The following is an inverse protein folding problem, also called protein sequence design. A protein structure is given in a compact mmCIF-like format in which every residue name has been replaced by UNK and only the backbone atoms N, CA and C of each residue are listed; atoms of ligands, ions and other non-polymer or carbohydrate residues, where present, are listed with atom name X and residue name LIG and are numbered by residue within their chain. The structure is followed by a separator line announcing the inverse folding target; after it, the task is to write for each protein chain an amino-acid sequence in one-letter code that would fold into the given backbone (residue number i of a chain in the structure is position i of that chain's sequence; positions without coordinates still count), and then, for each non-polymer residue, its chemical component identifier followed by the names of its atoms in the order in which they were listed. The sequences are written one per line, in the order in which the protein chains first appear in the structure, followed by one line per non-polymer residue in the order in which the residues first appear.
data_IF_764823396154
#
_entry.id   IF_764823396154
#
_cell.length_a   1.000
_cell.length_b   1.000
_cell.length_c   1.000
_cell.angle_alpha   90.00
_cell.angle_beta   90.00
_cell.angle_gamma   90.00
#
_symmetry.space_group_name_H-M   'P 1'
#
loop_
_entity.id
_entity.type
_entity.pdbx_description
1 polymer ?
#
# COMPACT_ATOMS: atom_id res chain seq x y z
N UNK A 1 -52.66 36.29 27.16
CA UNK A 1 -52.18 35.57 26.02
C UNK A 1 -50.81 36.10 26.35
N UNK A 2 -49.79 35.73 26.60
CA UNK A 2 -47.76 35.98 26.22
C UNK A 2 -47.63 34.44 25.64
N UNK A 3 -47.06 34.95 24.35
CA UNK A 3 -46.56 34.51 23.69
C UNK A 3 -44.99 34.15 24.14
N UNK A 4 -44.26 32.98 24.49
CA UNK A 4 -43.16 32.50 24.93
C UNK A 4 -42.50 32.61 23.76
N UNK A 5 -41.55 32.95 22.92
CA UNK A 5 -40.47 31.63 21.79
C UNK A 5 -39.47 31.50 22.39
N UNK A 6 -39.46 29.82 22.49
CA UNK A 6 -37.86 29.57 23.11
C UNK A 6 -37.24 29.31 21.70
N UNK A 7 -35.68 30.00 21.55
CA UNK A 7 -34.87 30.12 20.78
C UNK A 7 -34.00 28.74 20.78
N UNK A 8 -34.10 28.07 19.57
CA UNK A 8 -33.30 26.75 19.79
C UNK A 8 -31.38 27.16 19.07
N UNK A 9 -30.70 27.03 20.71
CA UNK A 9 -29.39 27.41 20.32
C UNK A 9 -28.96 26.00 19.79
N UNK A 10 -28.67 25.67 18.60
CA UNK A 10 -27.61 24.75 17.97
C UNK A 10 -26.47 24.70 18.51
N UNK A 11 -26.27 23.77 19.60
CA UNK A 11 -24.77 23.06 19.38
C UNK A 11 -24.06 22.53 18.41
N UNK A 12 -22.87 23.17 17.53
CA UNK A 12 -22.19 22.84 16.80
C UNK A 12 -21.04 21.89 17.61
N UNK A 13 -21.25 20.58 18.14
CA UNK A 13 -20.45 19.53 18.22
C UNK A 13 -19.06 19.05 17.67
N UNK A 14 -18.06 20.18 17.86
CA UNK A 14 -17.13 19.55 17.40
C UNK A 14 -16.27 18.43 17.63
N UNK A 15 -15.95 17.27 16.93
CA UNK A 15 -15.50 15.71 17.87
C UNK A 15 -13.94 16.64 18.20
N UNK A 16 -13.58 15.91 19.20
CA UNK A 16 -12.37 16.10 19.66
C UNK A 16 -11.26 15.33 18.85
N UNK A 17 -10.18 16.19 19.12
CA UNK A 17 -9.12 15.42 18.05
C UNK A 17 -8.94 13.90 18.50
N UNK A 18 -8.83 12.60 18.00
CA UNK A 18 -7.98 11.71 19.06
C UNK A 18 -6.84 11.88 19.46
N UNK A 19 -6.08 11.17 20.46
CA UNK A 19 -4.94 11.70 21.05
C UNK A 19 -4.09 11.11 19.89
N UNK A 20 -3.25 11.68 19.32
CA UNK A 20 -2.26 11.41 18.54
C UNK A 20 -1.10 10.23 18.93
N UNK A 21 -0.76 8.90 18.35
CA UNK A 21 0.62 7.92 19.25
C UNK A 21 1.31 9.17 19.53
N UNK A 22 1.88 9.82 19.46
CA UNK A 22 2.58 10.63 20.23
C UNK A 22 2.16 11.00 22.03
N UNK A 23 0.76 10.87 21.56
CA UNK A 23 0.11 11.02 23.02
C UNK A 23 0.95 9.67 23.98
N UNK A 24 0.19 8.91 23.54
CA UNK A 24 0.05 7.08 24.00
C UNK A 24 1.71 7.07 24.57
N UNK A 25 3.14 7.62 23.74
CA UNK A 25 4.27 6.90 23.94
C UNK A 25 4.64 7.83 25.11
N UNK A 26 3.98 9.24 25.04
CA UNK A 26 4.48 10.00 26.23
C UNK A 26 3.70 9.31 27.38
N UNK A 27 1.91 8.72 27.63
CA UNK A 27 1.92 8.46 29.02
C UNK A 27 2.44 6.60 29.18
N UNK A 28 2.87 5.90 28.17
CA UNK A 28 3.60 4.75 28.76
C UNK A 28 4.75 5.19 28.98
N UNK A 29 6.01 5.77 28.41
CA UNK A 29 7.26 6.20 28.90
C UNK A 29 7.04 6.72 30.48
N UNK A 30 5.90 7.16 30.75
CA UNK A 30 6.06 7.44 32.32
C UNK A 30 5.73 6.69 33.20
N UNK A 31 4.84 5.60 33.15
CA UNK A 31 4.96 4.30 33.62
C UNK A 31 5.88 3.37 34.25
N UNK A 32 6.67 3.73 33.24
CA UNK A 32 8.03 2.37 33.33
C UNK A 32 8.89 2.62 34.66
N UNK A 33 9.32 1.69 35.69
CA UNK A 33 10.15 2.02 36.77
C UNK A 33 11.62 2.38 36.44
N UNK A 34 12.15 2.05 35.34
CA UNK A 34 13.38 2.37 35.11
C UNK A 34 13.34 3.20 33.97
N UNK A 35 12.58 4.45 33.75
CA UNK A 35 13.17 5.62 33.08
C UNK A 35 13.30 6.46 33.84
N UNK A 36 14.56 7.32 33.58
CA UNK A 36 15.24 8.69 34.02
C UNK A 36 13.96 9.62 33.51
N UNK A 37 13.21 10.71 34.26
CA UNK A 37 12.53 11.90 33.45
C UNK A 37 13.31 12.30 32.30
N UNK A 38 12.20 12.15 31.06
CA UNK A 38 12.31 12.93 29.97
C UNK A 38 11.52 14.18 30.30
N UNK A 39 11.91 14.82 29.91
CA UNK A 39 11.69 16.63 30.05
C UNK A 39 11.64 16.90 28.85
N UNK A 40 10.35 16.97 28.15
CA UNK A 40 10.09 16.97 26.71
C UNK A 40 9.20 18.80 27.37
N UNK A 41 10.13 19.72 26.65
CA UNK A 41 9.80 21.13 26.87
C UNK A 41 8.73 21.38 26.10
N UNK A 42 7.56 21.32 25.81
CA UNK A 42 6.50 21.96 24.71
C UNK A 42 6.30 23.61 24.81
N UNK A 43 7.27 23.69 23.92
CA UNK A 43 6.95 25.39 23.52
C UNK A 43 5.65 26.13 22.85
N UNK A 44 4.87 26.38 23.53
CA UNK A 44 3.49 27.06 23.15
C UNK A 44 3.56 28.09 21.74
N UNK A 45 4.49 27.85 21.24
CA UNK A 45 4.35 28.26 19.46
C UNK A 45 4.88 27.61 18.22
N UNK A 46 3.63 27.06 17.59
CA UNK A 46 4.34 25.88 16.37
C UNK A 46 4.93 25.09 15.95
N UNK A 47 4.23 24.08 15.64
CA UNK A 47 4.43 22.84 15.84
C UNK A 47 5.66 22.55 14.78
N UNK A 48 6.55 22.07 15.63
CA UNK A 48 7.19 21.40 14.86
C UNK A 48 7.96 20.42 15.85
N UNK A 49 7.59 18.91 16.00
CA UNK A 49 8.10 17.61 17.04
C UNK A 49 9.20 16.94 16.23
N UNK A 50 10.66 17.64 16.42
CA UNK A 50 11.42 16.99 16.10
C UNK A 50 12.05 15.83 16.92
N UNK A 51 11.98 14.53 16.41
CA UNK A 51 12.26 13.35 17.50
C UNK A 51 14.24 13.87 18.16
N UNK A 52 14.01 14.00 19.04
CA UNK A 52 15.73 14.55 19.58
C UNK A 52 15.40 13.63 20.91
N UNK A 53 14.65 12.01 20.69
CA UNK A 53 14.60 11.33 21.98
C UNK A 53 15.76 10.02 21.70
N UNK A 54 16.37 10.18 20.40
CA UNK A 54 17.44 9.51 20.59
C UNK A 54 19.23 9.25 21.59
N UNK A 55 19.23 10.65 21.79
CA UNK A 55 20.47 10.69 22.32
C UNK A 55 20.62 10.45 23.57
N UNK A 56 19.71 9.42 24.48
CA UNK A 56 20.05 9.35 25.59
C UNK A 56 20.54 7.78 26.45
N UNK A 57 21.25 7.26 25.42
CA UNK A 57 21.92 5.79 25.70
C UNK A 57 23.09 5.41 25.33
N UNK A 58 24.13 6.58 26.34
CA UNK A 58 25.17 5.71 26.42
C UNK A 58 25.54 4.33 27.22
N UNK A 59 24.92 3.18 26.58
CA UNK A 59 25.57 1.97 26.74
C UNK A 59 26.27 1.50 26.39
N UNK A 60 27.58 1.71 27.60
CA UNK A 60 29.29 1.13 27.27
C UNK A 60 28.82 -0.37 26.54
N UNK A 61 28.99 -0.52 25.29
CA UNK A 61 29.55 -1.25 24.40
C UNK A 61 31.32 -1.56 24.23
N UNK A 62 31.83 -2.79 24.78
CA UNK A 62 32.90 -2.64 24.71
C UNK A 62 34.02 -2.50 22.96
N UNK A 63 34.95 -1.96 22.93
CA UNK A 63 35.89 -1.64 21.31
C UNK A 63 36.00 -3.22 21.45
N UNK A 64 35.61 -3.43 20.42
CA UNK A 64 36.08 -4.59 19.23
C UNK A 64 35.31 -4.71 18.09
N UNK A 65 35.61 -3.86 17.03
CA UNK A 65 35.80 -4.66 15.37
C UNK A 65 35.52 -3.47 14.76
N UNK A 66 35.93 -2.91 14.34
CA UNK A 66 36.55 -2.19 13.05
C UNK A 66 36.96 -3.00 12.09
N UNK A 67 36.23 -3.40 10.93
CA UNK A 67 36.34 -4.21 9.69
C UNK A 67 36.13 -3.28 8.96
N UNK A 68 36.85 -2.24 7.92
CA UNK A 68 36.94 -1.46 7.04
C UNK A 68 36.75 -2.67 5.51
N UNK A 69 35.37 -2.04 4.99
CA UNK A 69 35.52 -2.78 3.34
C UNK A 69 35.27 -1.49 2.35
N UNK A 70 36.87 -1.61 1.80
CA UNK A 70 36.74 -0.73 0.44
C UNK A 70 36.07 -1.85 -0.14
N UNK A 71 35.27 -0.83 -1.51
CA UNK A 71 34.92 -1.23 -2.80
C UNK A 71 35.46 -0.75 -3.73
N UNK A 72 36.34 -1.33 -4.53
CA UNK A 72 37.02 -1.05 -5.20
C UNK A 72 35.85 -0.70 -6.98
N UNK A 73 36.43 0.26 -7.30
CA UNK A 73 35.05 0.77 -8.10
C UNK A 73 35.89 0.05 -9.92
N UNK A 74 34.77 -0.52 -10.45
CA UNK A 74 35.04 -1.11 -11.85
C UNK A 74 34.24 -0.61 -12.74
N UNK A 75 34.93 0.12 -13.79
CA UNK A 75 34.74 1.05 -14.68
C UNK A 75 33.58 0.29 -15.80
N UNK A 76 32.61 1.45 -15.77
CA UNK A 76 31.19 1.70 -16.85
C UNK A 76 31.38 1.46 -18.19
N UNK A 77 30.72 0.89 -18.67
CA UNK A 77 30.64 1.38 -20.03
C UNK A 77 29.24 -0.44 -20.68
N UNK A 78 28.10 0.13 -20.27
CA UNK A 78 26.76 -0.33 -21.20
C UNK A 78 25.44 0.07 -21.02
N UNK A 79 24.89 1.35 -21.17
CA UNK A 79 23.81 2.31 -20.94
C UNK A 79 22.70 1.61 -21.79
N UNK A 80 22.16 0.74 -20.86
CA UNK A 80 20.53 0.56 -21.06
C UNK A 80 19.96 0.87 -19.91
N UNK A 81 18.83 2.01 -19.99
CA UNK A 81 18.25 3.18 -19.75
C UNK A 81 17.10 1.85 -18.52
N UNK A 82 17.76 1.98 -17.30
CA UNK A 82 17.02 1.64 -16.43
C UNK A 82 16.61 2.96 -15.63
N UNK A 83 15.13 3.90 -16.22
CA UNK A 83 15.02 4.76 -15.15
C UNK A 83 15.05 4.11 -13.49
N UNK A 84 16.33 4.89 -13.21
CA UNK A 84 16.23 4.75 -11.45
C UNK A 84 15.34 5.69 -11.37
N UNK A 85 14.07 4.63 -9.98
CA UNK A 85 13.26 5.20 -9.36
C UNK A 85 14.03 5.60 -8.33
N UNK A 86 14.50 7.23 -8.43
CA UNK A 86 14.88 7.98 -7.51
C UNK A 86 14.85 7.57 -5.75
N UNK A 87 16.40 7.02 -5.65
CA UNK A 87 16.53 6.35 -4.20
C UNK A 87 16.41 6.93 -2.81
N UNK A 88 14.96 7.42 -2.98
CA UNK A 88 15.12 8.28 -1.75
C UNK A 88 13.29 8.93 -1.38
N UNK A 89 12.17 8.67 -2.42
CA UNK A 89 11.16 9.00 -2.28
C UNK A 89 10.10 7.79 -1.34
N UNK A 90 9.44 7.90 -0.41
CA UNK A 90 8.68 6.58 -0.44
C UNK A 90 7.91 6.36 -1.27
N UNK A 91 7.22 4.95 -2.42
CA UNK A 91 6.19 5.19 -2.83
C UNK A 91 4.52 4.87 -2.54
N UNK A 92 4.02 5.78 -2.91
CA UNK A 92 2.26 5.76 -1.83
C UNK A 92 2.09 4.99 -3.43
N UNK A 93 0.89 4.25 -3.41
CA UNK A 93 0.04 3.70 -4.30
C UNK A 93 -1.38 3.10 -3.91
N UNK A 94 -2.19 3.92 -5.16
CA UNK A 94 -3.76 3.84 -4.55
C UNK A 94 -4.13 2.30 -4.73
N UNK A 95 -4.77 1.50 -3.23
CA UNK A 95 -5.32 0.40 -3.10
C UNK A 95 -6.63 0.30 -4.04
N UNK A 96 -6.64 -0.59 -5.20
CA UNK A 96 -7.80 -0.16 -5.79
C UNK A 96 -8.65 0.68 -6.30
N UNK A 97 -7.44 2.21 -6.57
CA UNK A 97 -7.61 3.43 -6.74
C UNK A 97 -7.61 4.28 -5.70
N UNK A 98 -8.54 4.82 -5.20
CA UNK A 98 -8.85 5.64 -4.39
C UNK A 98 -9.20 4.85 -2.84
N UNK A 99 -9.15 3.33 -2.80
CA UNK A 99 -9.16 2.94 -1.44
C UNK A 99 -10.25 1.83 -1.28
N UNK A 100 -10.15 0.78 -0.80
CA UNK A 100 -11.23 -0.36 -0.48
C UNK A 100 -12.40 0.06 -0.05
N UNK A 101 -13.62 -0.68 -0.41
CA UNK A 101 -15.05 0.06 -0.02
C UNK A 101 -15.50 -1.69 1.18
N UNK A 102 -15.37 -0.75 2.30
CA UNK A 102 -15.87 -1.48 3.12
C UNK A 102 -17.19 -1.20 3.95
N UNK A 103 -18.47 -2.12 3.43
CA UNK A 103 -19.72 -1.80 3.14
C UNK A 103 -20.48 -2.30 4.81
N UNK A 104 -19.28 -2.65 5.44
CA UNK A 104 -19.60 -2.83 7.30
C UNK A 104 -18.84 -1.44 8.50
N UNK A 105 -18.08 -0.74 7.49
CA UNK A 105 -17.51 0.12 8.25
C UNK A 105 -19.06 1.39 8.40
N UNK A 106 -18.31 2.25 9.67
CA UNK A 106 -18.61 3.24 9.65
C UNK A 106 -18.48 4.20 9.18
N UNK A 107 -17.26 4.72 8.83
CA UNK A 107 -16.24 5.18 8.06
C UNK A 107 -16.53 5.51 7.00
N UNK A 108 -17.49 6.74 6.49
CA UNK A 108 -17.75 6.82 5.24
C UNK A 108 -17.21 6.95 4.10
N UNK A 109 -15.63 7.50 4.20
CA UNK A 109 -14.45 7.26 3.39
C UNK A 109 -14.63 5.95 2.82
N UNK A 110 -14.79 4.51 2.75
CA UNK A 110 -14.18 3.36 2.69
C UNK A 110 -16.21 2.88 2.07
N UNK A 111 -16.77 3.92 1.40
CA UNK A 111 -18.31 4.09 0.78
C UNK A 111 -18.01 4.53 0.12
N UNK A 112 -17.42 5.83 -0.16
CA UNK A 112 -17.50 6.91 -1.31
C UNK A 112 -17.30 6.64 -2.53
N UNK A 113 -16.28 5.87 -2.73
CA UNK A 113 -16.13 5.49 -4.51
C UNK A 113 -16.03 4.29 -4.37
N UNK A 114 -16.88 3.97 -5.91
CA UNK A 114 -16.43 2.54 -6.09
C UNK A 114 -15.03 2.26 -6.14
N UNK A 115 -14.51 1.00 -5.37
CA UNK A 115 -13.35 0.71 -5.82
C UNK A 115 -12.64 -0.41 -7.21
N UNK A 116 -11.97 -0.49 -7.95
CA UNK A 116 -11.70 -0.77 -9.22
C UNK A 116 -12.55 -0.68 -10.27
N UNK A 117 -12.55 0.89 -10.27
CA UNK A 117 -13.50 1.56 -11.26
C UNK A 117 -12.85 2.64 -11.89
N UNK A 118 -12.40 2.87 -13.30
CA UNK A 118 -12.33 3.91 -13.81
C UNK A 118 -12.06 5.26 -13.73
N UNK A 119 -13.21 5.86 -12.37
CA UNK A 119 -13.56 7.08 -11.43
C UNK A 119 -12.51 6.76 -10.12
N UNK A 120 -12.25 5.84 -9.63
CA UNK A 120 -11.78 5.18 -8.75
C UNK A 120 -10.28 5.89 -8.60
N UNK A 121 -10.13 5.08 -10.07
CA UNK A 121 -8.13 5.44 -10.43
C UNK A 121 -8.17 6.48 -11.33
N UNK A 122 -8.78 7.45 -11.58
CA UNK A 122 -8.55 9.02 -11.94
C UNK A 122 -8.62 9.90 -10.70
N UNK A 123 -9.59 9.02 -9.41
CA UNK A 123 -9.58 10.48 -8.36
C UNK A 123 -8.62 10.10 -7.66
N UNK A 124 -7.72 8.75 -7.22
CA UNK A 124 -6.48 8.81 -7.03
C UNK A 124 -5.44 9.11 -7.50
N UNK A 125 -5.25 9.42 -9.11
CA UNK A 125 -4.55 10.30 -10.24
C UNK A 125 -4.36 11.58 -9.64
N UNK A 126 -5.22 12.39 -9.06
CA UNK A 126 -5.24 13.74 -8.69
C UNK A 126 -4.55 14.31 -7.77
N UNK A 127 -3.77 12.79 -6.70
CA UNK A 127 -3.03 13.26 -5.50
C UNK A 127 -1.85 12.61 -6.21
N UNK A 128 -0.40 13.06 -5.27
CA UNK A 128 1.25 12.70 -6.06
C UNK A 128 1.86 11.60 -5.38
N UNK A 129 0.62 10.74 -5.96
CA UNK A 129 0.79 8.59 -5.69
C UNK A 129 1.74 8.60 -7.55
N UNK A 130 2.15 7.23 -7.21
CA UNK A 130 3.51 6.78 -8.26
C UNK A 130 2.38 5.69 -9.43
N UNK A 131 1.43 4.97 -8.36
CA UNK A 131 1.10 3.70 -9.03
C UNK A 131 -0.18 3.88 -8.25
N UNK A 132 -1.54 3.44 -9.55
CA UNK A 132 -2.72 2.71 -8.63
C UNK A 132 -2.44 1.52 -8.84
N UNK A 133 -2.82 0.56 -8.34
CA UNK A 133 -2.87 -0.93 -8.18
C UNK A 133 -4.49 -1.63 -8.11
N UNK A 134 -4.81 -2.14 -8.84
CA UNK A 134 -6.02 -3.33 -9.08
C UNK A 134 -5.58 -4.36 -9.21
N UNK A 135 -7.01 -5.43 -9.20
CA UNK A 135 -7.26 -6.86 -9.27
C UNK A 135 -7.25 -6.79 -10.92
N UNK A 136 -6.95 -7.96 -11.56
CA UNK A 136 -7.68 -8.31 -13.02
C UNK A 136 -7.94 -10.21 -12.67
N UNK A 137 -9.03 -10.27 -13.50
CA UNK A 137 -9.13 -11.63 -13.47
C UNK A 137 -9.42 -11.81 -14.86
N UNK A 138 -10.06 -13.25 -15.22
CA UNK A 138 -10.11 -13.28 -17.02
C UNK A 138 -11.42 -14.23 -17.19
N UNK A 139 -12.01 -13.60 -18.11
CA UNK A 139 -13.69 -14.33 -18.22
C UNK A 139 -13.92 -15.52 -18.60
N UNK A 140 -14.89 -16.06 -19.14
CA UNK A 140 -15.21 -17.18 -19.47
C UNK A 140 -14.51 -17.12 -21.40
N UNK A 141 -14.75 -16.04 -21.83
CA UNK A 141 -14.71 -15.80 -23.18
C UNK A 141 -13.31 -14.69 -23.27
N UNK A 142 -12.08 -14.92 -22.67
CA UNK A 142 -10.77 -14.94 -22.51
C UNK A 142 -10.92 -13.30 -22.00
N UNK A 143 -11.75 -12.28 -21.54
CA UNK A 143 -11.78 -10.63 -21.48
C UNK A 143 -10.61 -10.66 -20.32
N UNK A 144 -9.85 -9.89 -20.00
CA UNK A 144 -9.49 -9.49 -18.53
C UNK A 144 -10.22 -8.11 -18.01
N UNK A 145 -10.92 -8.23 -16.97
CA UNK A 145 -11.59 -7.83 -16.43
C UNK A 145 -11.00 -7.32 -14.69
N UNK A 146 -11.40 -6.31 -14.37
CA UNK A 146 -11.05 -5.51 -13.01
C UNK A 146 -12.26 -5.60 -12.21
N UNK A 147 -11.61 -6.39 -11.42
CA UNK A 147 -12.77 -7.50 -10.35
C UNK A 147 -11.70 -8.27 -9.36
N UNK A 148 -11.78 -7.66 -7.64
CA UNK A 148 -11.20 -8.53 -6.46
C UNK A 148 -11.89 -9.66 -6.12
N UNK A 149 -13.23 -9.52 -5.97
CA UNK A 149 -13.58 -10.68 -5.27
C UNK A 149 -13.78 -12.57 -6.35
N UNK A 150 -13.64 -12.95 -5.60
CA UNK A 150 -13.83 -14.76 -6.39
C UNK A 150 -14.59 -14.43 -7.03
N UNK A 151 -15.80 -14.01 -6.75
CA UNK A 151 -17.53 -13.99 -6.64
C UNK A 151 -18.03 -12.73 -7.33
N UNK A 152 -18.92 -12.48 -8.26
CA UNK A 152 -20.14 -11.33 -8.26
C UNK A 152 -21.15 -12.07 -7.59
N UNK A 153 -21.36 -11.08 -6.67
CA UNK A 153 -22.94 -12.12 -5.83
C UNK A 153 -23.79 -10.84 -6.29
N UNK A 154 -25.37 -11.74 -6.63
CA UNK A 154 -26.14 -10.80 -7.38
C UNK A 154 -27.44 -11.96 -6.76
N UNK A 155 -28.91 -10.95 -7.21
CA UNK A 155 -30.29 -11.20 -6.63
C UNK A 155 -30.98 -11.76 -8.28
N UNK A 156 -30.61 -13.38 -7.96
CA UNK A 156 -31.52 -14.16 -8.85
C UNK A 156 -33.11 -14.77 -8.24
N UNK A 157 -34.23 -13.58 -8.71
CA UNK A 157 -35.43 -14.42 -7.73
C UNK A 157 -35.47 -14.27 -6.45
N UNK A 158 -35.40 -13.40 -5.71
CA UNK A 158 -35.17 -13.16 -4.31
C UNK A 158 -34.05 -14.01 -3.29
N UNK A 159 -33.50 -14.65 -4.40
CA UNK A 159 -31.85 -15.58 -4.18
C UNK A 159 -30.49 -14.60 -4.41
N UNK A 160 -30.14 -15.07 -3.26
CA UNK A 160 -28.35 -14.15 -3.62
C UNK A 160 -27.62 -15.26 -4.29
N UNK A 161 -27.17 -15.46 -5.56
CA UNK A 161 -26.23 -16.07 -6.37
C UNK A 161 -25.08 -15.68 -6.44
N UNK A 162 -24.08 -16.82 -6.21
CA UNK A 162 -22.52 -16.53 -6.59
C UNK A 162 -21.76 -16.66 -7.94
N UNK A 163 -21.73 -16.22 -8.68
CA UNK A 163 -21.38 -16.59 -9.96
C UNK A 163 -19.90 -15.78 -9.94
N UNK A 164 -18.95 -16.86 -10.59
CA UNK A 164 -17.20 -17.00 -10.68
C UNK A 164 -17.03 -16.26 -11.86
N UNK A 165 -15.86 -14.73 -11.47
CA UNK A 165 -15.91 -14.47 -13.07
C UNK A 165 -15.27 -15.41 -14.75
N UNK A 166 -14.51 -16.35 -13.80
CA UNK A 166 -13.92 -17.40 -14.84
C UNK A 166 -15.55 -17.94 -15.63
N UNK A 167 -16.68 -18.41 -15.03
CA UNK A 167 -18.08 -18.80 -15.69
C UNK A 167 -18.73 -18.26 -16.25
N UNK A 168 -18.50 -17.31 -16.33
CA UNK A 168 -19.02 -15.42 -17.02
C UNK A 168 -18.35 -14.89 -17.84
N UNK A 169 -19.22 -14.54 -19.45
CA UNK A 169 -18.65 -14.05 -20.32
C UNK A 169 -18.63 -12.61 -19.80
N UNK A 170 -17.91 -11.71 -20.59
CA UNK A 170 -17.75 -10.11 -20.58
C UNK A 170 -19.19 -9.45 -20.77
N UNK A 171 -19.68 -9.87 -21.53
CA UNK A 171 -21.27 -9.10 -21.63
C UNK A 171 -22.32 -9.26 -20.09
N UNK A 172 -22.06 -10.35 -20.01
CA UNK A 172 -22.70 -11.00 -18.51
C UNK A 172 -22.01 -9.89 -17.20
N UNK A 173 -20.66 -10.37 -17.24
CA UNK A 173 -20.03 -9.46 -15.90
C UNK A 173 -20.27 -7.80 -16.66
N UNK A 174 -20.66 -7.26 -17.51
CA UNK A 174 -20.62 -5.74 -17.50
C UNK A 174 -22.15 -5.62 -17.14
N UNK A 175 -22.84 -6.68 -17.53
CA UNK A 175 -24.48 -6.56 -16.76
C UNK A 175 -24.82 -6.20 -15.31
N UNK A 176 -23.85 -6.27 -14.73
CA UNK A 176 -23.64 -5.98 -12.99
C UNK A 176 -23.44 -4.42 -12.70
N UNK A 177 -24.00 -4.06 -11.78
CA UNK A 177 -23.65 -2.64 -11.30
C UNK A 177 -24.50 -1.58 -12.59
N UNK A 178 -23.96 -0.50 -12.05
CA UNK A 178 -24.21 0.87 -12.76
C UNK A 178 -24.21 0.51 -14.76
N UNK A 179 -25.09 0.86 -15.05
CA UNK A 179 -24.94 0.46 -16.51
C UNK A 179 -23.70 2.18 -17.03
N UNK A 180 -23.15 1.79 -18.32
CA UNK A 180 -22.61 2.77 -19.19
C UNK A 180 -23.72 3.69 -20.30
N UNK A 181 -24.60 2.81 -20.80
CA UNK A 181 -25.89 3.62 -21.37
C UNK A 181 -26.86 4.11 -20.31
N UNK A 182 -27.15 5.64 -20.54
CA UNK A 182 -28.41 6.33 -19.61
C UNK A 182 -29.61 5.68 -19.69
N UNK A 183 -30.19 5.33 -18.40
CA UNK A 183 -31.53 4.76 -18.81
C UNK A 183 -31.48 3.42 -18.16
N UNK A 184 -30.30 2.35 -18.87
CA UNK A 184 -30.17 1.48 -18.40
C UNK A 184 -29.50 1.02 -17.11
N UNK A 185 -30.49 -0.18 -16.22
CA UNK A 185 -30.63 -0.73 -15.22
C UNK A 185 -29.85 -2.12 -15.01
N UNK A 186 -28.47 -2.15 -14.61
CA UNK A 186 -27.92 -3.16 -14.14
C UNK A 186 -28.30 -4.00 -13.24
N UNK A 187 -28.21 -5.40 -12.86
CA UNK A 187 -28.23 -6.43 -12.07
C UNK A 187 -27.40 -5.63 -10.46
N UNK A 188 -27.91 -5.56 -9.63
CA UNK A 188 -27.31 -5.49 -8.27
C UNK A 188 -26.57 -6.44 -8.01
N UNK A 189 -25.38 -5.62 -7.60
CA UNK A 189 -24.09 -6.17 -6.85
C UNK A 189 -24.11 -6.47 -5.55
N UNK A 190 -23.91 -7.36 -4.37
CA UNK A 190 -23.51 -7.58 -3.46
C UNK A 190 -22.41 -8.12 -2.90
N UNK A 191 -21.64 -7.86 -1.66
CA UNK A 191 -20.63 -8.36 -1.34
C UNK A 191 -20.73 -8.88 0.37
N UNK A 192 -20.53 -10.06 0.56
CA UNK A 192 -20.09 -10.71 1.73
C UNK A 192 -18.59 -10.29 2.41
N UNK A 193 -19.34 -9.97 3.95
CA UNK A 193 -17.80 -9.84 4.77
C UNK A 193 -17.28 -11.29 5.03
N UNK A 194 -16.09 -11.35 5.90
CA UNK A 194 -15.40 -12.67 6.58
C UNK A 194 -16.29 -13.37 7.33
N UNK A 195 -17.01 -12.58 8.11
CA UNK A 195 -17.69 -12.92 8.74
C UNK A 195 -19.71 -13.42 8.73
N UNK A 196 -19.76 -13.56 7.36
CA UNK A 196 -20.09 -14.21 6.12
C UNK A 196 -22.42 -13.55 5.87
N UNK A 197 -22.03 -12.11 6.62
CA UNK A 197 -23.21 -10.96 6.22
C UNK A 197 -23.14 -10.70 5.14
N UNK A 198 -24.14 -10.34 4.32
CA UNK A 198 -24.39 -9.69 2.97
C UNK A 198 -24.80 -8.29 2.88
N UNK A 199 -23.87 -7.25 2.48
CA UNK A 199 -24.20 -5.98 1.75
C UNK A 199 -24.96 -5.75 0.48
N UNK A 200 -25.81 -4.95 0.07
CA UNK A 200 -25.91 -4.23 -1.36
C UNK A 200 -24.79 -3.46 -1.08
N UNK A 201 -24.21 -3.33 -2.44
CA UNK A 201 -22.36 -2.75 -3.13
C UNK A 201 -23.15 -1.80 -3.33
N UNK A 202 -23.82 -0.48 -2.61
CA UNK A 202 -23.84 0.69 -2.36
C UNK A 202 -22.66 1.52 -1.79
N UNK A 203 -22.15 2.91 -3.31
CA UNK A 203 -21.37 3.95 -2.60
C UNK A 203 -21.69 4.79 -2.97
N UNK A 204 -21.54 6.19 -2.33
CA UNK A 204 -21.89 7.37 -2.98
C UNK A 204 -21.75 7.73 -4.26
N UNK A 205 -20.33 7.44 -5.20
CA UNK A 205 -20.04 7.53 -6.47
C UNK A 205 -19.68 6.49 -6.81
N UNK A 206 -20.81 5.80 -7.73
CA UNK A 206 -20.54 4.40 -8.48
C UNK A 206 -20.22 4.63 -9.48
N UNK A 207 -20.10 3.59 -10.78
CA UNK A 207 -19.44 3.68 -11.63
C UNK A 207 -18.85 1.76 -12.06
N UNK A 208 -19.66 2.30 -13.23
CA UNK A 208 -19.78 0.77 -14.28
C UNK A 208 -18.63 -0.13 -14.10
N UNK A 209 -18.96 -1.69 -14.26
CA UNK A 209 -17.63 -2.49 -14.38
C UNK A 209 -16.86 -2.06 -15.48
N UNK A 210 -15.52 -1.79 -15.53
CA UNK A 210 -14.78 -2.14 -16.47
C UNK A 210 -13.87 -3.26 -16.70
N UNK A 211 -13.06 -3.45 -18.06
CA UNK A 211 -11.99 -4.18 -18.43
C UNK A 211 -10.74 -3.19 -18.24
N UNK A 212 -9.87 -4.04 -18.42
CA UNK A 212 -8.35 -4.21 -18.34
C UNK A 212 -8.12 -3.26 -19.45
N UNK A 213 -8.35 -3.37 -20.61
CA UNK A 213 -8.73 -2.57 -21.84
C UNK A 213 -8.84 -0.98 -21.55
N UNK A 214 -9.96 -1.06 -21.06
CA UNK A 214 -11.00 0.38 -20.81
C UNK A 214 -9.90 1.23 -19.47
N UNK A 215 -9.08 0.34 -18.28
CA UNK A 215 -8.42 1.14 -17.76
C UNK A 215 -7.17 1.52 -18.77
N UNK A 216 -6.66 1.30 -19.18
CA UNK A 216 -4.94 1.50 -20.22
C UNK A 216 -5.89 2.61 -20.78
N UNK A 217 -6.86 2.50 -21.18
CA UNK A 217 -7.22 3.57 -22.04
C UNK A 217 -7.98 5.37 -21.72
N UNK A 218 -7.72 4.76 -20.66
CA UNK A 218 -9.32 6.13 -19.86
C UNK A 218 -8.78 6.49 -18.35
N UNK A 219 -7.47 5.86 -17.60
CA UNK A 219 -6.95 6.52 -16.57
C UNK A 219 -5.74 6.48 -17.08
N UNK A 220 -5.77 7.94 -16.02
CA UNK A 220 -4.09 9.51 -15.90
C UNK A 220 -3.30 8.45 -16.42
N UNK A 221 -2.64 9.12 -17.67
CA UNK A 221 -0.53 8.18 -17.87
C UNK A 221 0.00 8.54 -16.82
N UNK A 222 -0.35 9.88 -15.73
CA UNK A 222 0.20 10.22 -14.80
C UNK A 222 1.34 9.25 -13.87
N UNK A 223 0.37 8.00 -13.76
CA UNK A 223 0.32 6.97 -12.84
C UNK A 223 0.25 5.57 -13.33
N UNK A 224 1.52 4.76 -12.27
CA UNK A 224 1.55 3.89 -13.34
C UNK A 224 1.06 2.78 -12.21
N UNK A 225 0.94 1.39 -12.99
CA UNK A 225 -0.23 0.08 -12.72
C UNK A 225 0.75 -0.76 -12.04
N UNK A 226 0.05 -1.20 -10.51
CA UNK A 226 0.22 -2.48 -9.49
C UNK A 226 -0.83 -3.35 -10.50
N UNK A 227 -0.64 -4.30 -11.23
CA UNK A 227 -1.46 -4.81 -11.89
C UNK A 227 -1.35 -6.23 -10.57
N UNK A 228 -2.89 -6.72 -9.77
CA UNK A 228 -2.73 -7.70 -9.05
C UNK A 228 -3.41 -9.13 -10.31
N UNK A 229 -2.50 -10.03 -10.20
CA UNK A 229 -3.23 -11.19 -11.22
C UNK A 229 -3.63 -11.84 -10.04
N UNK A 230 -4.93 -12.00 -10.10
CA UNK A 230 -5.99 -12.54 -9.00
C UNK A 230 -6.34 -14.16 -9.67
N UNK A 231 -6.38 -15.11 -8.38
CA UNK A 231 -6.27 -16.91 -9.04
C UNK A 231 -7.10 -16.82 -7.06
N UNK A 232 -8.01 -18.19 -7.30
CA UNK A 232 -9.02 -18.15 -5.93
C UNK A 232 -7.85 -19.20 -5.48
N UNK A 233 -7.94 -18.96 -3.85
CA UNK A 233 -7.27 -19.96 -3.30
C UNK A 233 -7.58 -20.98 -2.78
N UNK A 234 -9.24 -21.20 -3.21
CA UNK A 234 -9.56 -22.37 -2.63
C UNK A 234 -9.45 -23.64 -4.32
N UNK A 235 -8.80 -23.09 -5.90
CA UNK A 235 -8.94 -24.10 -6.70
C UNK A 235 -8.01 -24.71 -6.93
N UNK A 236 -6.95 -25.51 -7.15
CA UNK A 236 -5.98 -25.89 -7.55
C UNK A 236 -6.17 -25.69 -9.30
N UNK A 237 -5.36 -25.03 -9.64
CA UNK A 237 -4.84 -24.27 -11.02
C UNK A 237 -3.88 -25.68 -11.51
N UNK A 238 -4.42 -26.20 -13.24
CA UNK A 238 -3.07 -26.53 -14.08
C UNK A 238 -2.47 -25.63 -14.21
N UNK A 239 -0.82 -25.83 -14.70
CA UNK A 239 -0.14 -25.08 -15.54
C UNK A 239 -0.68 -24.08 -16.52
N UNK A 240 -0.85 -24.83 -17.92
CA UNK A 240 -1.92 -24.55 -18.61
C UNK A 240 -2.91 -23.38 -18.55
N UNK A 241 -3.65 -23.79 -17.00
CA UNK A 241 -4.82 -22.79 -17.12
C UNK A 241 -4.21 -21.40 -16.62
N UNK A 242 -3.02 -21.57 -15.34
CA UNK A 242 -2.78 -20.69 -15.22
C UNK A 242 -1.42 -19.86 -16.78
N UNK A 243 -1.23 -20.60 -17.47
CA UNK A 243 -0.14 -19.44 -18.47
C UNK A 243 -1.60 -19.06 -19.30
N UNK A 244 -2.55 -19.94 -19.62
CA UNK A 244 -3.41 -19.28 -20.75
C UNK A 244 -4.14 -17.89 -20.17
N UNK A 245 -4.53 -17.78 -18.83
CA UNK A 245 -4.81 -16.62 -18.05
C UNK A 245 -4.33 -15.32 -18.48
N UNK A 246 -2.88 -15.76 -18.09
CA UNK A 246 -1.10 -15.20 -18.04
C UNK A 246 -1.18 -14.19 -19.41
N UNK A 247 -1.04 -15.30 -20.24
CA UNK A 247 -1.28 -14.74 -21.82
C UNK A 247 -2.11 -14.11 -22.32
N UNK A 248 -3.68 -14.04 -21.80
CA UNK A 248 -4.80 -13.53 -22.39
C UNK A 248 -4.76 -12.11 -21.81
N UNK A 249 -3.81 -11.63 -20.45
CA UNK A 249 -3.65 -10.83 -19.87
C UNK A 249 -1.92 -9.72 -20.48
N UNK A 250 -1.11 -10.75 -20.60
CA UNK A 250 -0.37 -10.31 -21.27
C UNK A 250 -0.35 -9.40 -22.79
N UNK A 251 -1.46 -9.90 -22.97
CA UNK A 251 -1.58 -9.46 -24.54
C UNK A 251 -2.20 -8.59 -24.48
N UNK A 252 -3.28 -8.18 -23.75
CA UNK A 252 -3.82 -6.72 -23.80
C UNK A 252 -2.58 -6.07 -23.00
N UNK A 253 -2.00 -5.70 -22.22
CA UNK A 253 -0.33 -5.18 -21.45
C UNK A 253 0.37 -4.64 -22.66
N UNK A 254 0.62 -5.70 -23.74
CA UNK A 254 1.77 -5.32 -24.62
C UNK A 254 0.95 -4.64 -25.41
N UNK A 255 -0.16 -4.36 -25.67
CA UNK A 255 -0.85 -4.29 -26.81
C UNK A 255 -1.29 -2.65 -26.69
N UNK A 256 -1.75 -2.35 -25.35
CA UNK A 256 -2.03 -1.34 -24.35
C UNK A 256 -1.13 -0.16 -23.44
N UNK A 257 -0.02 -0.96 -22.82
CA UNK A 257 0.72 -0.20 -22.03
C UNK A 257 1.69 0.96 -22.44
N UNK A 258 2.07 0.69 -23.50
CA UNK A 258 2.77 1.57 -24.49
C UNK A 258 4.22 2.14 -23.17
N UNK A 259 4.71 3.19 -23.00
CA UNK A 259 5.65 3.60 -22.26
C UNK A 259 4.99 3.38 -20.23
N UNK A 260 4.26 3.20 -20.18
CA UNK A 260 3.13 3.10 -18.88
C UNK A 260 4.23 2.67 -17.75
N UNK A 261 4.44 2.54 -16.74
CA UNK A 261 5.22 1.47 -15.63
C UNK A 261 4.31 1.14 -15.09
N UNK A 262 4.28 -0.60 -15.13
CA UNK A 262 3.73 -1.37 -14.47
C UNK A 262 4.78 -2.26 -13.44
N UNK A 263 3.96 -2.55 -12.57
CA UNK A 263 4.28 -4.13 -11.94
C UNK A 263 3.23 -5.12 -11.64
N UNK A 264 3.69 -6.13 -12.10
CA UNK A 264 2.65 -7.28 -11.85
C UNK A 264 3.35 -7.68 -9.93
N UNK A 265 1.82 -8.15 -9.57
CA UNK A 265 2.04 -8.73 -8.03
C UNK A 265 0.75 -9.98 -8.29
N UNK A 266 0.97 -10.99 -7.47
CA UNK A 266 0.20 -12.14 -7.11
C UNK A 266 0.71 -12.89 -5.72
N UNK A 267 -0.34 -13.20 -5.37
CA UNK A 267 -0.64 -14.08 -3.85
C UNK A 267 -0.22 -15.58 -4.55
N UNK A 268 -0.74 -15.70 -5.44
CA UNK A 268 -0.73 -17.01 -6.10
C UNK A 268 1.12 -17.30 -6.45
N UNK A 269 1.40 -18.32 -5.93
CA UNK A 269 3.36 -18.54 -5.99
C UNK A 269 3.76 -19.18 -7.44
N UNK A 270 2.76 -19.89 -8.17
CA UNK A 270 3.08 -20.50 -9.31
C UNK A 270 2.48 -19.53 -10.43
N UNK A 271 1.58 -18.45 -10.19
CA UNK A 271 1.40 -17.45 -11.13
C UNK A 271 2.41 -16.53 -11.22
N UNK A 272 3.18 -16.09 -9.75
CA UNK A 272 4.04 -14.96 -9.80
C UNK A 272 4.83 -15.49 -10.78
N UNK A 273 5.99 -16.81 -10.57
CA UNK A 273 7.24 -17.59 -11.49
C UNK A 273 6.51 -17.60 -12.94
N UNK A 274 5.57 -18.13 -12.95
CA UNK A 274 5.56 -18.19 -14.50
C UNK A 274 5.11 -17.11 -15.13
N UNK A 275 4.52 -15.96 -15.08
CA UNK A 275 4.45 -14.56 -15.30
C UNK A 275 5.65 -14.06 -15.77
N UNK A 276 6.94 -14.14 -14.37
CA UNK A 276 8.16 -14.07 -14.64
C UNK A 276 9.24 -14.55 -15.86
N UNK A 277 8.51 -15.78 -15.87
CA UNK A 277 9.28 -16.48 -16.90
C UNK A 277 9.07 -16.08 -18.48
N UNK A 278 7.70 -15.45 -18.71
CA UNK A 278 6.15 -15.31 -19.49
C UNK A 278 7.43 -13.75 -20.36
N UNK A 279 7.48 -13.08 -19.45
CA UNK A 279 7.80 -11.57 -19.80
C UNK A 279 9.63 -10.83 -18.80
N UNK A 280 10.19 -10.19 -19.16
CA UNK A 280 11.03 -9.56 -17.94
C UNK A 280 11.15 -8.16 -18.47
N UNK A 281 10.26 -7.40 -19.13
CA UNK A 281 9.91 -6.05 -19.24
C UNK A 281 9.29 -5.32 -17.72
N UNK A 282 8.91 -6.27 -17.16
CA UNK A 282 8.08 -5.50 -15.66
C UNK A 282 8.35 -6.54 -14.92
N UNK A 283 8.43 -5.54 -13.71
CA UNK A 283 8.78 -6.16 -12.44
C UNK A 283 7.97 -6.86 -11.87
N UNK A 284 8.17 -8.32 -11.21
CA UNK A 284 6.98 -9.40 -10.62
C UNK A 284 7.04 -9.29 -8.98
N UNK A 285 6.25 -8.83 -8.25
CA UNK A 285 6.65 -8.45 -6.66
C UNK A 285 5.74 -10.06 -6.31
N UNK A 286 6.07 -10.76 -5.37
CA UNK A 286 5.39 -11.45 -4.14
C UNK A 286 4.62 -11.35 -3.65
N UNK A 287 2.88 -11.31 -3.46
CA UNK A 287 2.14 -10.91 -2.63
C UNK A 287 2.16 -11.91 -1.51
N UNK A 288 2.13 -11.29 -0.12
CA UNK A 288 2.15 -12.58 1.14
C UNK A 288 1.40 -11.82 2.26
N UNK A 289 0.44 -12.53 2.85
CA UNK A 289 0.36 -12.31 4.56
C UNK A 289 1.42 -12.64 5.62
N UNK A 290 2.71 -13.07 5.24
CA UNK A 290 3.78 -12.93 5.79
C UNK A 290 3.70 -14.18 6.92
N UNK A 291 2.46 -15.13 6.58
CA UNK A 291 2.16 -15.67 7.77
C UNK A 291 0.87 -15.32 8.66
N UNK A 292 0.10 -13.96 8.33
CA UNK A 292 -0.71 -13.80 9.32
C UNK A 292 -2.31 -15.06 9.16
N UNK A 293 -1.90 -15.84 8.08
CA UNK A 293 -2.78 -16.76 7.91
C UNK A 293 -1.88 -17.97 7.15
N UNK A 294 -2.65 -19.40 7.31
CA UNK A 294 -1.90 -20.32 7.19
C UNK A 294 -2.41 -21.11 5.55
N UNK A 295 -1.79 -21.33 4.85
CA UNK A 295 -2.24 -21.92 3.57
C UNK A 295 -1.29 -23.39 3.52
N UNK A 296 -2.12 -24.39 2.57
CA UNK A 296 -1.79 -25.65 2.16
C UNK A 296 -0.32 -25.22 1.35
N UNK A 297 -0.01 -24.29 0.53
CA UNK A 297 1.17 -24.09 -0.09
C UNK A 297 2.05 -23.43 1.08
N UNK A 298 2.51 -23.91 1.55
CA UNK A 298 4.01 -23.50 2.88
C UNK A 298 4.86 -22.14 1.88
N UNK A 299 5.02 -21.84 0.81
CA UNK A 299 5.64 -20.95 0.04
C UNK A 299 4.94 -19.57 0.70
N UNK A 300 3.70 -19.68 1.03
CA UNK A 300 2.73 -18.96 1.47
C UNK A 300 2.73 -17.92 2.89
N UNK A 301 3.29 -19.56 3.49
CA UNK A 301 3.27 -19.12 5.18
C UNK A 301 4.22 -18.49 6.22
N UNK A 302 5.08 -17.90 5.22
CA UNK A 302 6.23 -16.58 6.11
C UNK A 302 6.69 -15.73 5.01
N UNK A 303 7.62 -14.58 5.60
CA UNK A 303 8.59 -14.13 4.39
C UNK A 303 9.85 -14.56 4.41
N UNK A 304 10.16 -15.45 5.53
CA UNK A 304 11.28 -16.55 4.85
C UNK A 304 10.86 -17.00 3.85
N UNK A 305 9.69 -17.82 3.32
CA UNK A 305 9.73 -18.55 2.03
C UNK A 305 9.44 -17.54 0.93
N UNK A 306 8.77 -16.50 1.36
CA UNK A 306 8.30 -15.35 0.18
C UNK A 306 9.74 -14.76 0.05
N UNK A 307 10.50 -14.53 0.71
CA UNK A 307 12.05 -14.29 0.61
C UNK A 307 12.68 -15.33 -0.72
N UNK A 308 12.70 -16.54 -0.13
CA UNK A 308 13.18 -17.69 -0.89
C UNK A 308 12.74 -18.15 -2.10
N UNK A 309 11.28 -18.18 -2.39
CA UNK A 309 10.74 -17.81 -3.10
C UNK A 309 11.32 -17.34 -4.40
N UNK A 310 11.04 -15.94 -3.56
CA UNK A 310 11.22 -15.21 -5.11
C UNK A 310 12.84 -14.80 -5.54
N UNK A 311 13.94 -15.60 -4.87
CA UNK A 311 15.00 -15.42 -4.89
C UNK A 311 15.28 -16.55 -5.95
N UNK A 312 14.50 -17.64 -5.53
CA UNK A 312 14.56 -19.09 -6.82
C UNK A 312 14.04 -18.46 -8.16
N UNK A 313 13.01 -17.49 -8.26
CA UNK A 313 12.34 -17.46 -9.49
C UNK A 313 12.65 -16.03 -9.84
N UNK A 314 14.06 -15.33 -9.80
CA UNK A 314 13.91 -14.09 -9.65
C UNK A 314 13.20 -13.27 -10.16
N UNK A 315 12.17 -13.03 -8.93
CA UNK A 315 11.39 -12.11 -8.84
C UNK A 315 11.98 -10.77 -8.14
N UNK A 316 11.72 -9.32 -8.27
CA UNK A 316 12.06 -8.58 -8.16
C UNK A 316 11.86 -7.68 -6.58
N UNK A 317 10.58 -8.34 -5.96
CA UNK A 317 9.91 -7.33 -5.10
C UNK A 317 9.18 -8.66 -4.20
N UNK A 318 8.46 -7.87 -3.18
CA UNK A 318 7.79 -8.75 -2.04
C UNK A 318 6.95 -7.51 -1.91
N UNK A 319 5.41 -7.60 -1.74
CA UNK A 319 4.42 -7.08 -1.29
C UNK A 319 3.81 -7.68 0.00
N UNK A 320 4.12 -7.05 0.97
CA UNK A 320 3.74 -7.48 2.61
C UNK A 320 2.53 -7.25 3.24
N UNK A 321 1.62 -8.06 3.82
CA UNK A 321 0.55 -7.18 4.67
C UNK A 321 2.07 -6.94 5.84
N UNK A 322 1.58 -5.56 6.65
CA UNK A 322 2.58 -4.41 7.21
C UNK A 322 2.59 -5.20 8.80
N UNK A 323 2.06 -5.84 9.20
CA UNK A 323 1.63 -6.67 10.54
C UNK A 323 2.84 -7.93 10.42
N UNK A 324 2.90 -8.45 9.38
CA UNK A 324 3.59 -9.12 9.66
C UNK A 324 5.34 -8.79 9.26
N UNK A 325 5.41 -7.63 8.68
CA UNK A 325 6.64 -6.95 8.45
C UNK A 325 7.07 -6.61 10.33
N UNK A 326 5.98 -6.01 10.79
CA UNK A 326 6.35 -5.32 12.24
C UNK A 326 6.22 -6.47 13.43
N UNK A 327 5.97 -7.60 12.71
CA UNK A 327 6.44 -9.01 13.94
C UNK A 327 7.81 -9.57 13.48
N UNK A 328 8.12 -9.57 12.40
CA UNK A 328 9.61 -10.02 12.07
C UNK A 328 10.30 -8.53 11.02
N UNK A 329 10.35 -7.69 12.00
CA UNK A 329 11.15 -6.21 11.20
C UNK A 329 12.74 -6.51 11.16
N UNK A 330 13.35 -7.69 11.22
CA UNK A 330 14.63 -8.32 10.89
C UNK A 330 14.11 -8.60 9.46
N UNK A 331 13.17 -8.91 8.45
CA UNK A 331 13.21 -9.32 7.32
C UNK A 331 13.28 -8.25 6.33
N UNK A 332 13.56 -6.85 7.23
CA UNK A 332 13.27 -5.84 6.36
C UNK A 332 14.98 -5.75 5.44
N UNK A 333 15.86 -6.01 6.86
CA UNK A 333 17.23 -5.73 6.02
C UNK A 333 17.78 -6.88 5.25
N UNK A 334 17.05 -8.22 5.59
CA UNK A 334 17.40 -9.39 4.78
C UNK A 334 16.45 -9.26 3.46
N UNK A 335 15.68 -8.57 3.13
CA UNK A 335 15.04 -8.83 2.22
C UNK A 335 15.88 -7.55 1.20
N UNK A 336 16.22 -6.40 1.75
CA UNK A 336 17.08 -5.44 1.03
C UNK A 336 18.66 -6.02 0.41
N UNK A 337 19.06 -6.92 1.37
CA UNK A 337 20.38 -7.65 1.51
C UNK A 337 20.45 -8.19 0.31
N UNK A 338 19.38 -8.96 -0.16
CA UNK A 338 18.84 -9.70 -1.18
C UNK A 338 18.58 -9.12 -2.40
N UNK A 339 18.50 -7.61 -2.52
CA UNK A 339 18.51 -6.70 -3.94
C UNK A 339 16.80 -6.51 -4.12
N UNK A 340 15.90 -6.74 -3.26
CA UNK A 340 14.66 -7.14 -3.14
C UNK A 340 13.90 -5.75 -2.72
N UNK A 341 12.62 -5.78 -3.47
CA UNK A 341 12.42 -4.36 -2.96
C UNK A 341 10.73 -4.79 -1.98
N UNK A 342 10.72 -3.82 -1.22
CA UNK A 342 9.72 -4.26 -0.20
C UNK A 342 8.65 -3.59 -0.17
N UNK A 343 7.60 -3.59 -0.49
CA UNK A 343 6.20 -2.55 -0.54
C UNK A 343 4.97 -3.43 0.65
N UNK A 344 4.91 -2.41 1.26
CA UNK A 344 3.44 -3.05 2.06
C UNK A 344 1.98 -3.01 1.87
N UNK A 345 1.26 -3.26 2.22
CA UNK A 345 -0.30 -3.33 2.05
C UNK A 345 -0.71 -3.71 3.61
N UNK A 346 -2.17 -3.13 4.10
CA UNK A 346 -2.78 -3.36 4.71
C UNK A 346 -3.54 -1.89 6.00
N UNK A 347 -4.46 -2.44 6.68
CA UNK A 347 -5.24 -0.99 6.80
C UNK A 347 -4.35 -0.13 7.73
N UNK A 348 -3.00 -0.50 8.52
CA UNK A 348 -2.17 0.32 9.38
C UNK A 348 -1.77 1.37 7.93
N UNK A 349 -1.40 0.83 7.22
CA UNK A 349 -1.40 1.63 5.81
C UNK A 349 -1.79 2.80 5.88
N UNK A 350 -3.47 2.92 6.50
CA UNK A 350 -4.08 4.28 6.53
C UNK A 350 -3.67 5.25 7.58
N UNK A 351 -2.49 5.06 8.29
CA UNK A 351 -2.13 5.79 9.94
C UNK A 351 -1.09 6.44 9.45
N UNK A 352 -0.66 7.99 8.91
CA UNK A 352 0.06 8.51 8.85
C UNK A 352 1.55 8.43 9.48
N UNK A 353 1.31 8.36 11.09
CA UNK A 353 2.46 7.94 11.61
C UNK A 353 3.20 6.39 11.37
N UNK A 354 2.23 5.28 11.11
CA UNK A 354 2.78 4.42 10.85
C UNK A 354 3.75 4.18 9.51
N UNK A 355 2.86 4.90 8.65
CA UNK A 355 4.09 5.10 7.04
C UNK A 355 5.16 5.43 7.09
N UNK A 356 4.67 6.86 8.06
CA UNK A 356 6.11 7.79 8.27
C UNK A 356 7.07 6.44 9.17
N UNK A 357 6.70 5.42 9.89
CA UNK A 357 7.82 4.96 10.72
C UNK A 357 8.20 3.45 9.69
N UNK A 358 7.34 3.32 8.56
CA UNK A 358 7.42 2.35 7.56
C UNK A 358 8.65 2.98 7.15
N UNK A 359 8.48 4.20 6.41
CA UNK A 359 10.00 5.05 5.55
C UNK A 359 11.32 5.11 6.26
N UNK A 360 11.09 5.32 7.78
CA UNK A 360 12.21 5.18 8.97
C UNK A 360 12.76 3.92 8.92
N UNK A 361 12.16 2.93 8.84
CA UNK A 361 12.31 1.11 8.72
C UNK A 361 13.07 1.13 7.29
N UNK A 362 13.02 1.74 6.37
CA UNK A 362 13.47 1.91 5.18
C UNK A 362 12.31 0.80 4.07
N UNK A 363 11.62 0.79 4.13
CA UNK A 363 10.51 0.56 3.24
C UNK A 363 10.27 1.08 2.35
N UNK A 364 10.45 0.83 0.69
CA UNK A 364 10.14 1.59 0.02
C UNK A 364 8.74 2.10 -0.56
N UNK A 365 7.47 1.29 -0.37
CA UNK A 365 6.50 1.71 -0.85
C UNK A 365 4.94 1.03 0.14
N UNK A 366 4.03 2.08 -0.18
CA UNK A 366 2.89 1.28 0.76
C UNK A 366 1.33 1.56 0.08
N UNK A 367 0.90 0.81 -0.37
CA UNK A 367 -0.34 0.39 -0.88
C UNK A 367 -1.71 1.15 0.08
N UNK A 368 -2.29 1.98 -0.24
CA UNK A 368 -3.08 3.05 0.73
C UNK A 368 -4.51 2.82 0.38
N UNK A 369 -5.67 2.71 0.90
CA UNK A 369 -7.07 2.73 1.37
C UNK A 369 -7.20 4.41 1.20
N UNK A 370 -6.32 5.67 1.99
CA UNK A 370 -6.72 6.91 2.24
C UNK A 370 -5.68 7.89 1.55
N UNK A 371 -5.72 7.55 0.66
CA UNK A 371 -4.73 8.40 -1.03
C UNK A 371 -4.23 9.90 -0.25
N UNK A 372 -5.48 10.86 -0.22
CA UNK A 372 -5.58 12.31 0.29
C UNK A 372 -4.72 12.60 1.53
N UNK A 373 -4.92 11.41 2.40
CA UNK A 373 -4.88 11.71 3.79
C UNK A 373 -2.80 11.19 4.11
N UNK A 374 -2.65 9.97 2.93
CA UNK A 374 -1.77 9.59 3.22
C UNK A 374 -0.14 10.15 2.57
N UNK A 375 -0.74 10.85 1.03
CA UNK A 375 0.34 11.49 0.23
C UNK A 375 0.07 13.13 1.13
N UNK A 376 -0.56 13.74 1.77
CA UNK A 376 -0.06 15.05 2.53
C UNK A 376 0.27 14.63 3.70
N UNK A 377 0.54 13.44 4.01
CA UNK A 377 1.80 12.82 5.82
C UNK A 377 2.90 12.73 4.91
N UNK A 378 3.13 12.07 3.78
CA UNK A 378 4.28 11.84 3.10
C UNK A 378 4.88 12.71 2.50
N UNK A 379 3.98 14.03 2.14
CA UNK A 379 4.63 15.70 1.62
C UNK A 379 5.54 16.04 3.21
N UNK A 380 4.63 15.81 4.25
CA UNK A 380 5.05 16.92 4.93
C UNK A 380 5.77 16.60 5.86
N UNK A 381 6.11 14.98 6.15
CA UNK A 381 7.79 14.33 6.74
C UNK A 381 8.13 13.83 6.16
N UNK A 382 8.30 13.91 4.68
CA UNK A 382 9.29 13.04 3.82
C UNK A 382 10.03 14.02 2.76
N UNK A 383 9.37 14.83 2.73
CA UNK A 383 9.61 16.35 1.54
C UNK A 383 10.26 17.42 2.27
N UNK A 384 9.43 17.78 3.19
CA UNK A 384 10.05 18.67 4.28
C UNK A 384 11.10 18.33 5.73
N UNK A 385 11.99 17.51 5.25
CA UNK A 385 12.73 18.07 6.79
C UNK A 385 13.34 19.16 6.92
N UNK A 386 13.36 20.04 6.53
CA UNK A 386 13.99 21.36 6.92
C UNK A 386 13.27 22.56 6.94
N UNK A 387 11.75 22.19 7.13
CA UNK A 387 11.22 23.62 7.45
C UNK A 387 11.24 24.47 8.91
N UNK A 388 12.64 23.73 9.53
CA UNK A 388 13.17 24.22 11.13
C UNK A 388 14.71 25.14 10.56
N UNK A 389 14.78 25.79 10.07
CA UNK A 389 15.46 27.32 10.45
C UNK A 389 15.34 29.03 8.96
N UNK A 390 14.82 29.37 8.83
CA UNK A 390 14.82 30.52 8.75
C UNK A 390 15.41 31.20 9.77
N UNK A 391 16.73 31.47 9.33
CA UNK A 391 17.59 32.74 10.51
C UNK A 391 18.54 32.93 9.71
N UNK A 392 18.62 33.94 8.86
CA UNK A 392 19.84 35.08 8.65
C UNK A 392 19.98 34.68 6.65
N UNK A 393 20.03 35.46 6.19
CA UNK A 393 20.24 35.42 4.44
C UNK A 393 22.03 35.36 4.97
N UNK A 394 22.88 34.81 3.92
CA UNK A 394 23.47 34.69 2.98
C UNK A 394 23.21 33.92 1.65
N UNK A 395 23.57 34.40 0.01
CA UNK A 395 23.65 33.66 -0.25
C UNK A 395 24.13 32.09 -0.27
N UNK A 396 23.22 30.98 -0.63
CA UNK A 396 23.18 29.75 -1.11
C UNK A 396 22.69 28.94 -2.32
N UNK A 397 22.86 28.93 -3.24
CA UNK A 397 22.95 28.44 -4.13
C UNK A 397 23.95 26.84 -4.82
N UNK A 398 25.08 26.85 -4.18
CA UNK A 398 26.23 26.44 -4.56
C UNK A 398 25.79 24.89 -3.26
N UNK A 399 26.08 25.43 -2.19
CA UNK A 399 25.59 24.17 -1.37
C UNK A 399 24.15 23.66 -1.21
N UNK A 400 23.54 23.78 -1.40
CA UNK A 400 22.15 23.30 -1.25
C UNK A 400 22.19 21.55 -2.19
N UNK A 401 22.80 21.44 -3.10
CA UNK A 401 22.56 20.63 -3.76
C UNK A 401 24.09 19.64 -2.92
N UNK A 402 25.08 19.93 -2.54
CA UNK A 402 25.49 18.69 -1.44
C UNK A 402 25.14 18.34 -0.22
N UNK A 403 23.68 19.48 -0.02
CA UNK A 403 23.67 19.06 1.37
C UNK A 403 22.76 18.10 1.05
N UNK A 404 21.90 18.14 0.73
CA UNK A 404 20.57 17.26 -0.27
C UNK A 404 21.57 15.67 -0.30
N UNK A 405 22.73 15.80 -0.66
CA UNK A 405 23.29 14.89 -0.72
C UNK A 405 23.42 13.69 0.24
N UNK A 406 23.53 14.63 1.52
CA UNK A 406 24.42 14.21 2.46
C UNK A 406 23.25 13.84 3.63
N UNK A 407 22.27 14.26 3.11
CA UNK A 407 20.84 14.48 4.09
C UNK A 407 20.46 13.06 3.38
N UNK A 408 20.41 12.13 2.43
CA UNK A 408 20.25 11.22 1.48
C UNK A 408 21.32 10.06 2.43
N UNK A 409 22.31 10.48 2.58
CA UNK A 409 23.12 9.31 3.21
C UNK A 409 22.90 9.26 5.01
N UNK A 410 22.29 9.93 5.32
CA UNK A 410 22.25 10.07 6.59
C UNK A 410 20.82 10.11 7.37
N UNK A 411 19.89 8.79 6.48
CA UNK A 411 18.84 7.96 7.08
C UNK A 411 19.38 7.36 8.22
N UNK A 412 18.71 7.38 9.36
CA UNK A 412 18.63 6.65 10.80
C UNK A 412 18.52 5.24 10.39
N UNK A 413 19.78 4.71 10.63
CA UNK A 413 19.84 2.90 10.26
C UNK A 413 19.59 2.90 12.14
N UNK A 414 18.28 1.72 12.15
CA UNK A 414 18.06 1.21 13.50
C UNK A 414 18.76 0.07 13.44
N UNK A 415 19.52 -0.66 14.82
CA UNK A 415 19.74 -1.43 14.78
C UNK A 415 18.37 -2.66 15.53
N UNK A 416 18.50 -3.84 14.95
CA UNK A 416 17.69 -5.18 15.49
C UNK A 416 17.14 -4.76 16.67
N UNK A 417 17.69 -4.65 17.80
CA UNK A 417 17.59 -4.20 19.33
C UNK A 417 16.50 -2.62 19.32
N UNK A 418 16.89 -2.14 18.18
CA UNK A 418 16.09 -0.78 18.35
C UNK A 418 15.21 -0.80 17.96
N UNK A 419 14.73 -1.40 16.97
CA UNK A 419 13.31 -1.80 15.98
C UNK A 419 12.46 -2.63 16.91
N UNK A 420 13.05 -3.48 17.66
CA UNK A 420 12.28 -4.28 18.43
C UNK A 420 11.99 -3.47 19.53
N UNK A 421 12.76 -2.69 20.29
CA UNK A 421 12.63 -1.80 21.08
C UNK A 421 11.17 -0.93 20.91
N UNK A 422 11.12 -0.24 19.67
CA UNK A 422 10.00 0.88 18.91
C UNK A 422 8.80 0.04 19.04
N UNK A 423 9.10 -1.38 18.21
CA UNK A 423 7.79 -1.98 17.70
C UNK A 423 6.85 -2.43 19.32
N UNK A 424 7.81 -3.03 20.66
CA UNK A 424 7.15 -3.31 21.67
C UNK A 424 6.79 -2.06 22.40
N UNK A 425 7.03 -0.58 21.99
CA UNK A 425 6.36 0.71 22.19
C UNK A 425 4.61 0.53 22.01
N UNK A 426 4.65 0.06 20.88
CA UNK A 426 3.04 -0.10 20.08
C UNK A 426 2.43 -0.72 19.81
N UNK A 427 2.23 -1.71 20.90
CA UNK A 427 1.56 -2.65 21.10
C UNK A 427 0.69 -2.99 20.01
N UNK A 428 -0.62 -1.63 20.25
CA UNK A 428 -1.47 -1.88 19.02
C UNK A 428 -1.14 -2.48 17.73
N UNK A 429 -0.06 -1.84 17.30
CA UNK A 429 0.39 -2.29 15.82
C UNK A 429 0.43 -3.70 15.59
N UNK A 430 0.60 -4.26 16.67
CA UNK A 430 1.52 -5.97 16.65
C UNK A 430 0.27 -6.80 16.99
N UNK A 431 -1.28 -6.60 17.35
CA UNK A 431 -1.89 -7.22 18.57
C UNK A 431 -3.17 -7.31 17.27
N UNK A 432 -3.57 -7.27 16.61
CA UNK A 432 -5.03 -7.28 15.85
C UNK A 432 -4.67 -8.11 14.85
#
# INVERSE_FOLDING_TARGET
MVSMSFGLHSLVYYPKPKPSLFFFLNQQAQSHPDFKRINIFSDSNQSVMTLKAVRVFELQVSENAAACLVFEEADDDDRDREEEMELGKMVVIGHRGSGMNMMQSNDSRFKFIKENSILSFNSAAKFPIQFVEFDVQVTKDDCPVIFHDNFILTQDKDVIVEKRISDITLQEFLSYGPQKEPGMVGKPVFRKTKDGRIFEWKVEKDDPLCTLQEVFQRVDHSVGFNIELKFNDHVVYKEEELTHALHVILNEVNEYAKDRPIIFSSFHPDAAQLIRKMQNTYPVFFLTNGGSEVYTDKRRNSLDEALKLCLESGLQGIVSEVKAIFRNPGMISKIKESNLRLITYGQLNNVPEVVHMQHLLGIEGVIVDLVEEITEAVSEYIIHPSAAKEVNGIDFFEEETERRTQVVRNKPQFSQPELSFLLKLIPELIQH
#
